data_IF_780014323485
#
_entry.id   IF_780014323485
#
_cell.length_a   1.000
_cell.length_b   1.000
_cell.length_c   1.000
_cell.angle_alpha   90.00
_cell.angle_beta   90.00
_cell.angle_gamma   90.00
#
_symmetry.space_group_name_H-M   'P 1'
#
loop_
_entity.id
_entity.type
_entity.pdbx_description
1 polymer ?
#
# COMPACT_ATOMS: atom_id res chain seq x y z
N UNK A 1 15.59 7.40 -7.34
CA UNK A 1 15.40 7.80 -5.68
C UNK A 1 16.08 7.05 -5.06
N UNK A 2 16.98 7.71 -4.33
CA UNK A 2 17.77 7.51 -3.69
C UNK A 2 17.02 6.91 -2.00
N UNK A 3 16.90 5.85 -1.25
CA UNK A 3 16.59 5.47 -0.35
C UNK A 3 17.35 4.51 0.66
N UNK A 4 17.13 4.17 1.88
CA UNK A 4 18.26 3.60 2.75
C UNK A 4 17.67 2.20 2.61
N UNK A 5 18.44 1.18 2.05
CA UNK A 5 18.18 0.10 1.82
C UNK A 5 17.73 -0.86 3.38
N UNK A 6 16.44 -2.02 3.27
CA UNK A 6 16.33 -2.22 4.35
C UNK A 6 16.63 -4.02 4.06
N UNK A 7 17.19 -4.87 5.90
CA UNK A 7 17.48 -6.26 5.05
C UNK A 7 16.63 -6.61 6.38
N UNK A 8 15.68 -7.74 5.51
CA UNK A 8 14.56 -8.16 6.21
C UNK A 8 16.02 -9.78 6.62
N UNK A 9 15.88 -9.91 7.69
CA UNK A 9 16.61 -10.92 8.98
C UNK A 9 15.50 -12.32 9.60
N UNK A 10 14.81 -13.02 8.26
CA UNK A 10 14.20 -14.14 8.04
C UNK A 10 14.37 -15.46 9.68
N UNK A 11 15.69 -14.88 10.50
CA UNK A 11 15.55 -15.61 11.91
C UNK A 11 15.13 -14.88 13.15
N UNK A 12 15.26 -13.78 12.86
CA UNK A 12 14.91 -12.89 13.91
C UNK A 12 13.42 -12.06 13.60
N UNK A 13 12.97 -12.50 12.10
CA UNK A 13 11.45 -11.33 11.59
C UNK A 13 11.25 -10.22 12.02
N UNK A 14 12.47 -9.45 12.01
CA UNK A 14 13.00 -8.00 11.81
C UNK A 14 13.55 -7.76 10.70
N UNK A 15 12.91 -6.41 10.64
CA UNK A 15 13.63 -5.63 9.16
C UNK A 15 14.66 -4.61 9.64
N UNK A 16 16.21 -4.25 9.36
CA UNK A 16 17.17 -3.52 9.68
C UNK A 16 17.86 -2.98 8.46
N UNK A 17 18.28 -1.64 8.88
CA UNK A 17 18.58 -0.76 7.72
C UNK A 17 20.07 -1.38 7.51
N UNK A 18 19.99 -1.56 6.55
CA UNK A 18 21.95 -2.07 5.46
C UNK A 18 23.12 -0.72 5.98
N UNK A 19 23.86 -1.32 6.47
CA UNK A 19 24.84 -1.03 6.94
C UNK A 19 26.19 -1.42 6.48
N UNK A 20 27.53 -0.47 5.76
CA UNK A 20 28.54 -1.43 5.16
C UNK A 20 29.87 -1.30 5.81
N UNK A 21 29.47 -0.91 7.43
CA UNK A 21 30.80 -0.74 8.36
C UNK A 21 31.06 0.60 8.44
N UNK A 22 30.56 1.40 7.63
CA UNK A 22 30.80 3.22 7.51
C UNK A 22 29.91 3.84 7.20
N UNK A 23 28.83 3.62 6.51
CA UNK A 23 27.76 4.29 6.20
C UNK A 23 26.12 3.37 6.20
N UNK A 24 25.04 3.88 6.19
CA UNK A 24 23.91 2.83 5.27
C UNK A 24 24.39 2.77 3.99
N UNK A 25 23.64 1.59 3.66
CA UNK A 25 23.85 1.60 2.70
C UNK A 25 22.36 1.90 1.42
N UNK A 26 22.67 2.68 0.45
CA UNK A 26 21.53 3.37 -0.46
C UNK A 26 20.83 2.16 -1.48
N UNK A 27 19.84 2.19 -1.27
CA UNK A 27 19.09 1.45 -2.44
C UNK A 27 18.37 2.19 -3.18
N UNK A 28 18.81 2.32 -4.50
CA UNK A 28 18.54 2.68 -5.79
C UNK A 28 17.63 2.38 -7.02
N UNK A 29 17.01 0.85 -6.17
CA UNK A 29 15.62 0.42 -6.50
C UNK A 29 14.38 0.73 -6.23
N UNK A 30 13.36 0.88 -6.89
CA UNK A 30 11.76 1.24 -6.03
C UNK A 30 11.60 0.77 -4.88
N UNK A 31 12.42 -0.50 -4.39
CA UNK A 31 11.84 -1.64 -3.92
C UNK A 31 11.05 -1.16 -2.61
N UNK A 32 12.06 -0.15 -1.80
CA UNK A 32 11.06 0.63 -0.10
C UNK A 32 10.04 1.60 -0.91
N UNK A 33 10.32 2.51 -1.78
CA UNK A 33 9.14 3.23 -2.21
C UNK A 33 7.84 2.56 -2.17
N UNK A 34 8.04 1.17 -3.15
CA UNK A 34 6.74 0.28 -3.62
C UNK A 34 6.29 -0.52 -2.06
N UNK A 35 6.92 -1.01 -1.26
CA UNK A 35 6.60 -1.59 -0.60
C UNK A 35 5.77 0.01 0.80
N UNK A 36 6.30 0.78 0.86
CA UNK A 36 5.27 1.72 1.68
C UNK A 36 3.97 1.81 0.71
N UNK A 37 4.25 2.44 -0.78
CA UNK A 37 3.24 2.89 -1.45
C UNK A 37 1.78 1.64 -1.34
N UNK A 38 2.53 0.60 -1.32
CA UNK A 38 1.44 -0.47 -1.56
C UNK A 38 1.08 -0.89 -0.09
N UNK A 39 1.80 -0.57 0.99
CA UNK A 39 2.15 -1.62 2.35
C UNK A 39 1.13 -0.71 3.63
N UNK A 40 1.53 0.91 3.49
CA UNK A 40 1.01 1.26 4.48
C UNK A 40 -0.18 2.09 4.05
N UNK A 41 -1.41 2.45 5.02
CA UNK A 41 -2.64 2.58 4.74
C UNK A 41 -2.57 3.92 4.66
N UNK A 42 -3.12 4.38 3.34
CA UNK A 42 -3.60 5.52 2.65
C UNK A 42 -5.13 5.99 3.24
N UNK A 43 -4.69 7.36 3.83
CA UNK A 43 -6.07 8.28 4.53
C UNK A 43 -7.29 7.81 3.63
N UNK A 44 -8.41 7.01 3.95
CA UNK A 44 -9.94 7.34 3.12
C UNK A 44 -10.03 8.51 3.13
N UNK A 45 -11.10 8.51 1.83
CA UNK A 45 -11.52 10.07 1.50
C UNK A 45 -13.15 9.70 2.06
N UNK A 46 -13.60 11.19 1.85
CA UNK A 46 -14.97 11.60 2.40
C UNK A 46 -15.89 10.84 2.04
N UNK A 47 -16.13 10.05 0.77
CA UNK A 47 -17.29 8.55 0.75
C UNK A 47 -16.71 7.50 0.63
N UNK A 48 -15.46 7.04 0.99
CA UNK A 48 -15.20 5.66 1.30
C UNK A 48 -16.26 5.69 2.53
N UNK A 49 -16.44 4.48 2.05
CA UNK A 49 -17.34 3.23 3.41
C UNK A 49 -16.15 2.29 4.06
N UNK A 50 -15.96 2.73 5.37
CA UNK A 50 -15.05 2.17 6.06
C UNK A 50 -15.39 0.89 6.63
N UNK A 51 -14.64 -0.10 6.58
CA UNK A 51 -14.84 -1.42 6.97
C UNK A 51 -15.30 -1.60 8.27
N UNK A 52 -15.38 -0.62 9.31
CA UNK A 52 -16.00 -0.77 11.09
C UNK A 52 -17.10 -0.76 10.77
N UNK A 53 -17.99 -0.86 9.76
CA UNK A 53 -19.81 -0.78 9.49
C UNK A 53 -19.81 0.26 10.59
N UNK A 54 -19.76 1.27 11.09
CA UNK A 54 -20.06 2.47 11.65
C UNK A 54 -20.88 2.92 10.38
N UNK A 55 -22.43 3.17 11.16
CA UNK A 55 -23.03 4.09 10.21
C UNK A 55 -22.78 5.89 9.81
N UNK A 56 -22.98 6.02 8.80
CA UNK A 56 -23.03 7.56 8.30
C UNK A 56 -23.18 8.35 9.40
N UNK A 57 -24.27 8.11 9.88
CA UNK A 57 -24.62 8.65 10.88
C UNK A 57 -24.03 8.57 12.47
N UNK A 58 -22.97 7.85 12.83
CA UNK A 58 -22.02 7.99 13.60
C UNK A 58 -21.18 7.82 13.56
N UNK A 59 -20.61 7.90 12.66
CA UNK A 59 -18.96 8.23 12.06
C UNK A 59 -18.32 8.78 13.21
N UNK A 60 -17.48 8.51 13.75
CA UNK A 60 -16.56 9.71 14.45
C UNK A 60 -15.62 10.36 13.39
N UNK A 61 -15.50 11.66 13.58
CA UNK A 61 -14.70 12.81 12.68
C UNK A 61 -13.35 12.46 12.99
N UNK A 62 -12.97 11.41 13.71
CA UNK A 62 -11.71 11.64 13.98
C UNK A 62 -10.89 11.23 13.10
N UNK A 63 -9.59 11.22 12.87
CA UNK A 63 -8.60 11.48 12.07
C UNK A 63 -8.09 9.71 12.09
N UNK A 64 -8.21 9.35 12.90
CA UNK A 64 -7.79 7.70 13.31
C UNK A 64 -9.17 6.53 13.10
N UNK A 65 -10.25 7.30 12.23
CA UNK A 65 -11.39 6.07 12.09
C UNK A 65 -10.98 6.33 10.40
N UNK A 66 -10.20 7.50 9.72
CA UNK A 66 -9.93 7.77 8.52
C UNK A 66 -8.82 6.94 8.12
N UNK A 67 -7.56 6.89 8.85
CA UNK A 67 -6.38 6.19 8.98
C UNK A 67 -5.58 7.13 8.08
N UNK A 68 -4.41 6.64 7.65
CA UNK A 68 -3.44 8.16 6.96
C UNK A 68 -2.13 7.90 7.94
N UNK A 69 -1.17 8.30 6.73
CA UNK A 69 0.30 8.54 7.27
C UNK A 69 0.46 10.03 7.68
N UNK A 70 1.04 10.11 9.22
CA UNK A 70 1.77 11.03 9.86
C UNK A 70 2.20 12.22 9.16
N UNK A 71 2.85 11.11 8.16
CA UNK A 71 4.24 11.67 7.17
C UNK A 71 3.35 12.44 5.63
N UNK A 72 1.80 12.31 5.99
CA UNK A 72 1.03 12.81 4.64
C UNK A 72 1.04 14.59 4.96
N UNK A 73 1.40 15.22 5.99
CA UNK A 73 1.79 16.64 6.40
C UNK A 73 3.23 16.90 5.83
N UNK A 74 3.57 16.46 5.23
CA UNK A 74 4.91 16.58 5.01
C UNK A 74 5.43 16.84 3.13
N UNK A 75 4.22 16.00 2.64
CA UNK A 75 4.43 15.90 1.09
C UNK A 75 3.27 17.00 0.72
N UNK A 76 3.69 17.01 -1.18
CA UNK A 76 2.86 18.01 -1.69
C UNK A 76 1.62 17.69 -1.65
N UNK A 77 1.00 19.33 -1.63
CA UNK A 77 -0.88 19.01 -1.53
C UNK A 77 -1.24 17.90 -2.88
N UNK A 78 -2.40 17.22 -2.01
CA UNK A 78 -2.75 16.29 -2.74
C UNK A 78 -2.00 15.02 -3.00
N UNK A 79 -1.02 14.52 -2.54
CA UNK A 79 -0.50 13.72 -2.21
C UNK A 79 -0.16 12.82 -0.95
N UNK A 80 -0.66 11.79 -1.04
CA UNK A 80 -1.12 10.98 0.40
C UNK A 80 0.00 9.53 -0.35
N UNK A 81 0.33 8.98 1.00
CA UNK A 81 1.33 8.06 1.53
C UNK A 81 -0.04 6.78 1.21
N UNK A 82 0.79 5.51 0.83
CA UNK A 82 -0.44 4.66 1.16
C UNK A 82 -0.90 4.04 0.39
N UNK A 83 -1.38 2.93 0.43
CA UNK A 83 -3.02 2.23 -0.40
C UNK A 83 -4.06 2.37 0.37
N UNK A 84 -5.28 1.93 -0.68
CA UNK A 84 -6.48 2.40 -0.01
C UNK A 84 -7.03 0.43 -0.10
N UNK A 85 -6.14 -0.55 -0.13
CA UNK A 85 -6.42 -1.53 0.53
C UNK A 85 -7.10 -2.15 1.76
N UNK A 86 -6.64 -1.88 2.35
CA UNK A 86 -7.30 -1.76 3.69
C UNK A 86 -8.88 -1.65 4.02
N UNK A 87 -9.66 -0.66 2.97
CA UNK A 87 -11.19 -1.13 3.05
C UNK A 87 -11.77 -2.18 2.39
N UNK A 88 -10.81 -3.52 1.89
CA UNK A 88 -11.47 -4.31 1.17
C UNK A 88 -11.61 -5.10 2.24
N UNK A 89 -11.37 -4.90 3.60
CA UNK A 89 -10.65 -6.00 4.77
C UNK A 89 -11.96 -6.81 5.08
N UNK A 90 -13.12 -6.21 5.01
CA UNK A 90 -14.55 -6.48 5.92
C UNK A 90 -15.39 -6.54 4.30
N UNK A 91 -14.85 -6.31 2.99
CA UNK A 91 -15.44 -6.69 1.62
C UNK A 91 -16.23 -8.21 1.22
N UNK A 92 -17.22 -8.13 0.91
CA UNK A 92 -17.37 -9.90 0.08
C UNK A 92 -16.81 -10.15 -1.27
N UNK A 93 -16.30 -10.87 -0.95
CA UNK A 93 -15.82 -11.75 -2.44
C UNK A 93 -16.40 -11.63 -3.70
N UNK A 94 -15.80 -10.61 -4.66
CA UNK A 94 -16.86 -9.93 -5.65
C UNK A 94 -15.72 -9.48 -6.64
N UNK A 95 -16.45 -9.65 -7.51
CA UNK A 95 -15.67 -8.89 -9.01
C UNK A 95 -15.57 -7.56 -9.00
N UNK A 96 -16.40 -6.57 -8.34
CA UNK A 96 -16.27 -5.70 -8.51
C UNK A 96 -14.93 -5.20 -6.97
N UNK A 97 -14.89 -6.39 -6.07
CA UNK A 97 -13.98 -6.00 -4.92
C UNK A 97 -12.54 -6.09 -5.54
N UNK A 98 -12.73 -7.01 -6.66
CA UNK A 98 -10.81 -7.51 -7.36
C UNK A 98 -10.55 -6.15 -8.14
N UNK A 99 -11.65 -5.60 -8.74
CA UNK A 99 -12.04 -4.08 -9.21
C UNK A 99 -10.93 -3.17 -8.60
N UNK A 100 -11.93 -2.67 -7.21
CA UNK A 100 -11.30 -1.67 -6.63
C UNK A 100 -10.03 -1.59 -5.77
N UNK A 101 -9.29 -3.06 -6.32
CA UNK A 101 -8.08 -3.70 -5.55
C UNK A 101 -7.18 -3.44 -6.11
N UNK A 102 -7.84 -2.93 -7.57
CA UNK A 102 -6.91 -2.71 -8.42
C UNK A 102 -6.31 -1.40 -8.98
N UNK A 103 -7.78 -0.93 -8.76
CA UNK A 103 -7.57 0.86 -8.62
C UNK A 103 -6.86 1.44 -7.38
N UNK A 104 -7.67 0.60 -5.97
CA UNK A 104 -6.34 1.21 -5.10
C UNK A 104 -4.93 1.16 -5.72
N UNK A 105 -4.63 0.22 -6.03
CA UNK A 105 -3.12 -0.01 -6.29
C UNK A 105 -2.63 0.54 -7.09
N UNK A 106 -3.36 1.03 -8.17
CA UNK A 106 -3.23 2.14 -9.64
C UNK A 106 -2.55 3.40 -8.83
N UNK A 107 -3.60 3.79 -7.98
CA UNK A 107 -3.94 4.88 -7.05
C UNK A 107 -2.57 5.08 -6.51
N UNK A 108 -2.35 4.11 -5.60
CA UNK A 108 -1.44 4.25 -4.53
C UNK A 108 0.43 4.13 -5.51
N UNK A 109 0.38 3.60 -7.00
CA UNK A 109 1.61 3.31 -7.36
C UNK A 109 1.48 4.32 -8.56
N UNK A 110 0.45 5.43 -8.85
CA UNK A 110 0.94 6.10 -9.56
C UNK A 110 1.90 7.47 -10.28
N UNK A 111 2.61 7.64 -8.79
CA UNK A 111 4.06 8.34 -8.69
C UNK A 111 5.09 7.61 -9.31
N UNK A 112 5.04 6.43 -9.06
CA UNK A 112 6.36 5.56 -10.11
C UNK A 112 6.19 5.89 -11.63
N UNK A 113 4.68 6.15 -12.14
CA UNK A 113 4.69 6.54 -13.95
C UNK A 113 4.70 8.15 -14.10
N UNK A 114 3.91 8.85 -13.05
CA UNK A 114 3.96 9.99 -13.13
C UNK A 114 5.57 10.64 -13.38
N UNK A 115 5.83 10.34 -11.71
CA UNK A 115 7.32 10.96 -11.31
C UNK A 115 8.94 10.88 -12.06
N UNK A 116 8.53 8.92 -11.95
CA UNK A 116 9.58 8.32 -12.19
C UNK A 116 9.70 7.89 -13.42
N UNK A 117 8.82 7.95 -14.25
CA UNK A 117 8.36 7.43 -15.76
C UNK A 117 8.58 5.98 -15.81
N UNK A 118 8.59 5.44 -14.44
CA UNK A 118 8.70 3.87 -14.59
C UNK A 118 7.21 3.15 -15.05
N UNK A 119 7.13 2.45 -15.92
CA UNK A 119 6.08 1.44 -16.14
C UNK A 119 5.21 0.53 -14.88
N UNK A 120 4.09 0.71 -14.77
CA UNK A 120 3.61 0.19 -13.75
C UNK A 120 3.00 -0.85 -14.26
N UNK A 121 3.10 -2.69 -13.65
CA UNK A 121 2.03 -3.69 -13.98
C UNK A 121 1.34 -4.07 -12.44
N UNK A 122 -0.25 -4.14 -12.44
CA UNK A 122 -0.74 -4.58 -11.39
C UNK A 122 -1.73 -5.72 -12.01
N UNK A 123 -1.32 -6.91 -11.11
CA UNK A 123 -2.05 -7.75 -11.60
C UNK A 123 -3.06 -8.39 -10.00
N UNK A 124 -4.34 -8.49 -9.81
CA UNK A 124 -5.25 -8.82 -8.81
C UNK A 124 -6.08 -9.82 -9.31
N UNK A 125 -5.99 -10.87 -8.29
CA UNK A 125 -6.60 -12.10 -8.56
C UNK A 125 -7.26 -12.96 -7.41
N UNK A 126 -8.39 -13.66 -7.25
CA UNK A 126 -8.67 -14.45 -5.87
C UNK A 126 -7.47 -15.68 -5.70
N UNK A 127 -6.75 -16.19 -4.82
CA UNK A 127 -6.01 -17.10 -4.97
C UNK A 127 -6.75 -17.96 -4.32
N UNK A 128 -7.68 -18.28 -3.13
CA UNK A 128 -8.81 -18.90 -3.07
C UNK A 128 -9.90 -18.17 -2.17
N UNK A 129 -11.04 -18.72 -1.49
CA UNK A 129 -12.37 -18.02 -1.57
C UNK A 129 -11.71 -17.58 -0.02
N UNK A 130 -12.11 -15.98 0.39
CA UNK A 130 -11.77 -15.05 1.16
C UNK A 130 -10.18 -14.24 0.92
N UNK A 131 -9.38 -14.80 0.16
CA UNK A 131 -8.13 -14.73 -0.01
C UNK A 131 -7.96 -14.33 -1.42
N UNK A 132 -7.62 -12.55 -1.59
CA UNK A 132 -7.03 -11.83 -2.51
C UNK A 132 -5.27 -11.50 -2.81
N UNK A 133 -5.14 -12.17 -3.79
CA UNK A 133 -3.43 -12.02 -3.97
C UNK A 133 -3.34 -10.83 -4.69
N UNK A 134 -2.63 -10.15 -5.05
CA UNK A 134 -2.24 -9.25 -5.76
C UNK A 134 -0.58 -9.10 -5.98
N UNK A 135 -0.18 -8.49 -7.42
CA UNK A 135 0.74 -8.24 -7.54
C UNK A 135 1.29 -6.59 -8.24
N UNK A 136 2.43 -6.42 -7.98
CA UNK A 136 2.80 -5.10 -8.57
C UNK A 136 3.89 -5.16 -8.70
N UNK A 137 3.97 -4.85 -10.19
CA UNK A 137 5.92 -4.47 -10.61
C UNK A 137 6.18 -2.97 -11.25
N UNK A 138 6.72 -2.67 -11.01
CA UNK A 138 7.84 -1.25 -11.16
C UNK A 138 9.11 -1.61 -11.89
N UNK A 139 9.25 -1.69 -13.02
CA UNK A 139 10.45 -1.52 -13.71
C UNK A 139 11.15 -3.12 -13.57
N UNK A 140 12.38 -3.23 -12.91
CA UNK A 140 12.40 -4.64 -13.10
C UNK A 140 12.40 -5.24 -11.48
N UNK A 141 11.51 -4.16 -10.82
CA UNK A 141 10.94 -4.99 -9.51
C UNK A 141 9.97 -5.21 -9.21
N UNK A 142 9.65 -5.99 -8.21
CA UNK A 142 8.04 -6.79 -8.24
C UNK A 142 8.16 -6.89 -6.69
N UNK A 143 6.33 -6.69 -6.20
CA UNK A 143 6.11 -7.44 -4.83
C UNK A 143 5.11 -8.03 -4.95
N UNK A 144 4.92 -9.58 -4.79
CA UNK A 144 3.38 -10.18 -4.73
C UNK A 144 3.05 -9.95 -2.80
N UNK A 145 1.65 -9.85 -2.82
CA UNK A 145 1.33 -10.18 -1.91
C UNK A 145 -0.07 -10.85 -1.97
N UNK A 146 -0.48 -11.08 -0.50
CA UNK A 146 -2.33 -11.72 -0.52
C UNK A 146 -2.33 -10.75 0.86
N UNK A 147 -4.36 -10.77 0.59
CA UNK A 147 -4.72 -10.38 1.93
C UNK A 147 -6.27 -10.92 2.11
N UNK A 148 -6.48 -11.27 3.50
CA UNK A 148 -7.98 -11.39 3.95
C UNK A 148 -9.14 -10.92 3.57
N UNK A 149 -10.44 -10.83 3.04
CA UNK A 149 -10.52 -10.08 2.55
C UNK A 149 -12.74 -10.92 3.10
N UNK A 150 -13.45 -10.48 3.86
CA UNK A 150 -14.45 -10.72 4.52
C UNK A 150 -14.19 -12.04 5.50
N UNK A 151 -13.23 -11.50 6.02
CA UNK A 151 -13.62 -12.03 7.85
C UNK A 151 -14.34 -11.23 8.71
#
# INVERSE_FOLDING_TARGET
MLDIALIYDPETRCADMAFNGRDFVVDTTPATPLIISVGCERRARPDDVLPDAVSDFLKPSTFIAARGSPCDSLNPPGRLTGSRMWLLQRQKQTEAVRKAAETYLAEACDRFNTDLGLAVQITVRWLRPGMLGYRVRVGTTELALQMAVGS
#
